data_IF_272012329591
#
_entry.id   IF_272012329591
#
_cell.length_a   1.000
_cell.length_b   1.000
_cell.length_c   1.000
_cell.angle_alpha   90.00
_cell.angle_beta   90.00
_cell.angle_gamma   90.00
#
_symmetry.space_group_name_H-M   'P 1'
#
loop_
_entity.id
_entity.type
_entity.pdbx_description
1 polymer ?
#
# COMPACT_ATOMS: atom_id res chain seq x y z
N UNK A 1 -12.17 13.72 8.35
CA UNK A 1 -11.66 14.21 7.53
C UNK A 1 -11.00 13.37 7.26
N UNK A 2 -10.30 12.55 8.05
CA UNK A 2 -9.38 11.37 8.10
C UNK A 2 -9.16 10.36 6.88
N UNK A 3 -8.39 10.15 6.24
CA UNK A 3 -8.12 9.36 4.45
C UNK A 3 -7.06 9.42 3.73
N UNK A 4 -7.17 8.62 2.58
CA UNK A 4 -6.59 9.88 1.50
C UNK A 4 -7.76 9.75 0.24
N UNK A 5 -7.58 11.26 0.16
CA UNK A 5 -8.13 12.15 -1.02
C UNK A 5 -7.52 12.12 -2.30
N UNK A 6 -8.50 12.10 -2.89
CA UNK A 6 -7.34 11.74 -4.52
C UNK A 6 -8.87 12.87 -4.94
N UNK A 7 -8.61 13.78 -6.09
CA UNK A 7 -9.41 14.38 -7.03
C UNK A 7 -8.85 15.00 -8.04
N UNK A 8 -9.50 16.64 -8.29
CA UNK A 8 -9.08 17.32 -9.14
C UNK A 8 -8.72 18.93 -8.72
N UNK A 9 -7.87 19.93 -8.58
CA UNK A 9 -7.87 21.16 -8.57
C UNK A 9 -8.41 21.82 -9.85
N UNK A 10 -9.01 23.04 -9.31
CA UNK A 10 -9.48 23.90 -10.35
C UNK A 10 -8.75 25.55 -9.57
N UNK A 11 -9.12 26.54 -10.25
CA UNK A 11 -8.82 27.42 -10.21
C UNK A 11 -7.62 28.24 -11.40
N UNK A 12 -6.85 28.84 -10.20
CA UNK A 12 -5.56 29.32 -11.14
C UNK A 12 -4.58 28.07 -11.41
N UNK A 13 -4.76 26.82 -11.20
CA UNK A 13 -3.49 25.84 -11.16
C UNK A 13 -4.82 24.71 -11.47
N UNK A 14 -4.80 23.98 -12.51
CA UNK A 14 -5.82 22.73 -12.90
C UNK A 14 -4.61 21.47 -12.48
N UNK A 15 -5.51 20.40 -12.20
CA UNK A 15 -4.64 19.40 -12.17
C UNK A 15 -5.11 18.23 -11.11
N UNK A 16 -3.84 17.36 -10.47
CA UNK A 16 -4.51 16.33 -9.77
C UNK A 16 -4.11 17.04 -8.73
N UNK A 17 -4.95 16.89 -7.54
CA UNK A 17 -4.51 16.91 -5.95
C UNK A 17 -5.04 15.41 -5.17
N UNK A 18 -3.81 15.36 -4.27
CA UNK A 18 -3.65 13.72 -3.58
C UNK A 18 -3.81 14.62 -2.21
N UNK A 19 -4.75 14.06 -1.05
CA UNK A 19 -4.68 14.62 0.31
C UNK A 19 -4.46 13.48 1.03
N UNK A 20 -3.45 13.15 1.73
CA UNK A 20 -3.20 12.37 3.01
C UNK A 20 -3.52 12.48 4.28
N UNK A 21 -4.89 12.39 5.26
CA UNK A 21 -4.92 13.36 6.54
C UNK A 21 -4.92 11.90 7.36
N UNK A 22 -3.93 12.23 8.48
CA UNK A 22 -3.69 11.46 9.79
C UNK A 22 -4.84 12.21 10.83
N UNK A 23 -5.18 10.98 11.46
CA UNK A 23 -5.75 11.43 12.93
C UNK A 23 -4.95 11.61 13.95
N UNK A 24 -4.20 12.78 14.62
CA UNK A 24 -3.38 13.04 15.41
C UNK A 24 -4.23 13.36 16.77
N UNK A 25 -5.29 12.99 17.36
CA UNK A 25 -5.59 12.78 18.53
C UNK A 25 -6.98 14.25 18.50
N UNK A 26 -6.27 15.04 19.15
CA UNK A 26 -6.84 16.68 19.21
C UNK A 26 -7.31 17.29 17.26
N UNK A 27 -6.53 16.74 16.70
CA UNK A 27 -6.64 17.51 15.45
C UNK A 27 -6.25 16.60 14.44
N UNK A 28 -6.35 17.26 13.03
CA UNK A 28 -5.97 16.61 11.70
C UNK A 28 -4.56 16.95 11.12
N UNK A 29 -3.79 16.07 10.92
CA UNK A 29 -2.56 16.52 10.11
C UNK A 29 -2.20 15.50 8.97
N UNK A 30 -1.43 16.07 7.85
CA UNK A 30 -1.07 15.49 6.84
C UNK A 30 -0.27 16.05 5.79
N UNK A 31 -0.24 15.78 4.29
CA UNK A 31 0.53 15.96 3.35
C UNK A 31 -0.03 16.01 2.23
N UNK A 32 -0.59 17.18 1.58
CA UNK A 32 -1.37 17.18 0.26
C UNK A 32 0.14 17.03 -0.93
N UNK A 33 -0.90 16.79 -1.77
CA UNK A 33 0.14 16.96 -3.49
C UNK A 33 -0.78 17.93 -4.38
N UNK A 34 -0.31 18.66 -5.12
CA UNK A 34 -0.73 19.00 -5.92
C UNK A 34 0.17 19.15 -7.45
N UNK A 35 -0.37 18.14 -8.20
CA UNK A 35 -0.12 18.23 -9.69
C UNK A 35 -0.56 18.50 -11.30
N UNK A 36 -0.40 19.83 -11.23
CA UNK A 36 0.02 20.60 -12.25
C UNK A 36 -0.17 19.79 -13.77
N UNK A 37 -1.41 20.37 -14.42
CA UNK A 37 -1.70 19.26 -15.81
C UNK A 37 -0.59 20.33 -17.06
N UNK A 38 -0.48 21.58 -16.69
CA UNK A 38 0.14 22.05 -17.48
C UNK A 38 1.70 21.96 -16.72
N UNK A 39 2.57 21.35 -17.44
CA UNK A 39 4.57 21.00 -17.29
C UNK A 39 4.78 22.13 -16.79
N UNK A 40 4.96 23.30 -17.50
CA UNK A 40 5.47 24.31 -17.56
C UNK A 40 5.29 25.06 -15.64
N UNK A 41 4.20 24.41 -14.86
CA UNK A 41 4.39 24.68 -13.70
C UNK A 41 4.24 23.69 -12.68
N UNK A 42 5.43 24.02 -11.63
CA UNK A 42 5.91 23.47 -10.56
C UNK A 42 4.88 22.12 -9.63
N UNK A 43 4.83 21.33 -10.09
CA UNK A 43 4.51 20.41 -9.16
C UNK A 43 4.08 20.61 -7.38
N UNK A 44 4.20 20.76 -6.02
CA UNK A 44 3.72 20.90 -4.70
C UNK A 44 3.50 20.22 -3.70
N UNK A 45 4.33 19.78 -3.26
CA UNK A 45 3.73 19.22 -1.72
C UNK A 45 3.61 20.39 -0.63
N UNK A 46 2.24 20.27 0.31
CA UNK A 46 1.69 20.93 1.14
C UNK A 46 1.60 20.00 2.34
N UNK A 47 2.29 20.59 3.46
CA UNK A 47 2.19 20.42 4.47
C UNK A 47 1.42 20.76 5.86
N UNK A 48 0.57 20.01 6.88
CA UNK A 48 -0.74 21.11 7.31
C UNK A 48 -0.78 20.39 8.87
N UNK A 49 -1.35 21.00 9.94
CA UNK A 49 -2.09 20.63 10.71
C UNK A 49 -3.40 21.18 10.97
N UNK A 50 -4.52 21.12 11.11
CA UNK A 50 -5.65 21.81 11.97
C UNK A 50 -5.31 22.04 13.28
N UNK A 51 -5.99 23.21 13.49
CA UNK A 51 -6.02 23.63 14.99
C UNK A 51 -6.83 22.64 15.75
N UNK A 52 -8.08 22.36 15.14
CA UNK A 52 -9.48 21.06 15.50
C UNK A 52 -10.07 20.14 14.91
N UNK A 53 -10.46 19.29 14.79
CA UNK A 53 -11.17 19.06 13.87
C UNK A 53 -12.90 18.75 13.59
N UNK A 54 -13.14 20.54 13.67
CA UNK A 54 -14.32 20.99 12.68
C UNK A 54 -14.80 20.69 11.48
N UNK A 55 -15.95 20.22 11.61
CA UNK A 55 -16.40 20.44 10.02
C UNK A 55 -15.73 20.88 8.82
N UNK A 56 -15.60 22.28 9.23
CA UNK A 56 -15.38 23.94 8.50
C UNK A 56 -14.16 24.47 9.62
N UNK A 57 -12.96 24.45 9.10
CA UNK A 57 -11.52 24.68 9.63
C UNK A 57 -10.97 25.74 8.35
N UNK A 58 -10.28 26.72 9.24
CA UNK A 58 -9.11 27.19 8.36
C UNK A 58 -7.75 27.07 8.95
N UNK A 59 -6.81 26.79 8.39
CA UNK A 59 -5.37 26.68 8.52
C UNK A 59 -3.98 27.00 7.45
N UNK A 60 -2.91 27.17 7.92
CA UNK A 60 -1.51 27.52 6.94
C UNK A 60 -1.02 25.65 6.31
N UNK A 61 -1.07 25.83 5.46
CA UNK A 61 -0.07 24.44 4.94
C UNK A 61 1.05 25.39 4.30
N UNK A 62 2.59 24.94 4.82
CA UNK A 62 3.55 24.81 4.29
C UNK A 62 4.16 23.93 3.50
N UNK A 63 4.19 24.61 2.30
CA UNK A 63 4.81 24.27 0.89
C UNK A 63 5.81 24.30 0.33
N UNK A 64 6.44 22.72 0.03
CA UNK A 64 7.79 22.82 -1.29
C UNK A 64 7.40 22.31 -2.15
N UNK A 65 8.46 22.70 -3.52
CA UNK A 65 8.37 21.95 -4.50
C UNK A 65 8.93 20.73 -4.75
N UNK A 66 8.36 20.17 -5.29
CA UNK A 66 8.51 18.72 -5.90
C UNK A 66 9.62 18.61 -7.32
N UNK A 67 10.57 17.99 -6.91
CA UNK A 67 11.88 18.02 -8.18
C UNK A 67 10.80 16.99 -9.45
N UNK A 68 10.80 17.45 -10.69
CA UNK A 68 10.33 16.15 -11.46
C UNK A 68 10.93 15.01 -12.43
N UNK A 69 12.06 15.48 -11.54
CA UNK A 69 13.18 13.94 -12.15
C UNK A 69 12.73 13.16 -11.03
N UNK A 70 12.42 13.34 -10.13
CA UNK A 70 13.05 12.28 -8.31
C UNK A 70 11.11 12.42 -8.52
N UNK A 71 10.39 12.88 -8.20
CA UNK A 71 9.06 12.78 -7.35
C UNK A 71 9.15 13.35 -5.94
N UNK A 72 10.37 13.58 -5.30
CA UNK A 72 10.63 13.80 -3.85
C UNK A 72 10.53 15.67 -3.85
N UNK A 73 9.65 15.84 -2.62
CA UNK A 73 9.99 17.43 -2.12
C UNK A 73 11.48 17.77 -2.61
N UNK A 74 11.73 19.01 -2.63
CA UNK A 74 13.26 19.77 -2.79
C UNK A 74 13.17 21.33 -2.26
N UNK A 75 14.16 21.92 -2.41
CA UNK A 75 14.26 23.20 -2.38
C UNK A 75 14.23 24.14 -3.90
N UNK A 76 13.71 24.92 -3.44
CA UNK A 76 12.88 25.64 -5.07
C UNK A 76 14.59 26.40 -5.70
N UNK A 77 15.44 26.80 -5.17
CA UNK A 77 16.99 26.56 -5.81
C UNK A 77 17.32 25.87 -6.45
N UNK A 78 16.79 24.74 -6.32
CA UNK A 78 17.20 22.83 -6.94
C UNK A 78 16.60 22.88 -8.34
N UNK A 79 15.79 23.73 -8.65
CA UNK A 79 14.68 23.41 -9.83
C UNK A 79 14.15 24.76 -10.27
N UNK A 80 13.98 25.70 -9.63
CA UNK A 80 14.14 26.87 -10.29
C UNK A 80 14.35 27.41 -11.99
N UNK A 81 15.39 26.79 -12.08
CA UNK A 81 16.08 27.31 -13.78
C UNK A 81 15.46 25.90 -14.62
N UNK A 82 14.35 24.99 -14.08
CA UNK A 82 13.49 24.82 -15.00
C UNK A 82 12.05 25.38 -15.07
N UNK A 83 11.77 26.04 -14.31
CA UNK A 83 10.89 27.03 -14.47
C UNK A 83 11.09 28.77 -14.49
N UNK A 84 11.39 28.89 -15.27
CA UNK A 84 12.52 30.39 -15.26
C UNK A 84 11.18 31.96 -15.12
N UNK A 85 10.13 31.28 -15.39
CA UNK A 85 9.01 32.95 -15.21
C UNK A 85 8.05 32.12 -14.10
N UNK A 86 8.66 31.26 -13.62
CA UNK A 86 7.73 31.18 -12.25
C UNK A 86 8.44 30.88 -10.82
N UNK A 87 7.85 31.85 -9.72
CA UNK A 87 7.77 31.34 -8.50
C UNK A 87 7.11 31.19 -7.81
N UNK A 88 7.95 30.07 -6.93
CA UNK A 88 7.07 29.20 -5.88
C UNK A 88 7.01 29.72 -4.35
N UNK A 89 4.90 29.19 -4.35
CA UNK A 89 4.77 29.63 -2.82
C UNK A 89 5.06 28.86 -1.85
N UNK A 90 5.65 29.66 -1.10
CA UNK A 90 5.83 29.02 0.40
C UNK A 90 5.16 28.53 1.33
N UNK A 91 3.61 29.36 1.31
CA UNK A 91 2.68 28.99 2.09
C UNK A 91 1.79 29.34 1.58
N UNK A 92 0.30 28.68 1.79
CA UNK A 92 -1.20 28.91 1.48
C UNK A 92 -1.62 28.56 3.01
N UNK A 93 -3.09 29.50 2.46
CA UNK A 93 -4.30 29.67 3.78
C UNK A 93 -5.35 28.88 2.97
N UNK A 94 -5.62 27.58 3.47
CA UNK A 94 -6.42 26.28 3.75
C UNK A 94 -7.90 26.48 4.11
N UNK A 95 -8.83 26.72 3.13
CA UNK A 95 -10.36 26.32 3.62
C UNK A 95 -9.93 25.17 3.46
N UNK A 96 -11.30 24.22 4.83
CA UNK A 96 -11.41 23.02 4.33
C UNK A 96 -12.86 22.83 4.94
N UNK A 97 -14.04 22.04 4.18
CA UNK A 97 -14.97 21.82 4.68
C UNK A 97 -15.22 20.03 4.57
N UNK A 98 -15.58 19.13 5.62
CA UNK A 98 -15.67 17.83 5.02
C UNK A 98 -17.43 17.87 5.63
N UNK A 99 -17.89 17.06 4.59
CA UNK A 99 -19.35 16.74 4.81
C UNK A 99 -19.89 15.24 4.37
N UNK A 100 -19.77 14.12 5.59
CA UNK A 100 -19.80 12.16 5.05
C UNK A 100 -18.91 11.98 4.33
N UNK A 101 -18.76 12.01 2.95
CA UNK A 101 -17.77 11.42 1.93
C UNK A 101 -17.49 12.60 0.92
N UNK A 102 -17.35 14.03 1.30
CA UNK A 102 -17.26 15.01 0.57
C UNK A 102 -16.47 15.80 1.28
N UNK A 103 -15.25 16.28 0.80
CA UNK A 103 -14.12 17.16 1.31
C UNK A 103 -13.61 18.54 -0.45
N UNK A 104 -14.60 19.57 0.62
CA UNK A 104 -14.33 20.96 -0.35
C UNK A 104 -13.14 21.13 0.44
N UNK A 105 -12.43 22.01 -0.47
CA UNK A 105 -11.19 22.66 -0.31
C UNK A 105 -10.72 23.89 -0.86
N UNK A 106 -10.56 25.39 -0.16
CA UNK A 106 -10.06 26.06 -1.09
C UNK A 106 -8.78 26.45 -0.72
N UNK A 107 -8.02 27.04 -2.00
CA UNK A 107 -6.78 27.57 -0.68
C UNK A 107 -6.10 28.87 -1.55
N UNK A 108 -5.57 29.61 -0.87
CA UNK A 108 -4.80 30.85 -1.45
C UNK A 108 -3.46 30.93 -0.73
N UNK A 109 -2.74 31.17 -1.93
CA UNK A 109 -0.98 30.74 -1.52
C UNK A 109 -0.77 32.35 -1.73
N UNK A 110 0.61 32.65 -0.66
CA UNK A 110 1.65 33.94 -0.54
C UNK A 110 1.63 34.67 -1.71
N UNK A 111 1.81 33.93 -3.16
CA UNK A 111 1.64 34.51 -4.38
C UNK A 111 0.39 35.26 -4.98
N UNK A 112 -0.47 35.20 -3.86
CA UNK A 112 -2.02 35.38 -4.87
C UNK A 112 -2.47 34.16 -5.54
N UNK A 113 -2.07 32.64 -5.79
CA UNK A 113 -2.71 32.00 -6.96
C UNK A 113 -3.81 31.34 -5.95
N UNK A 114 -4.76 31.56 -6.43
CA UNK A 114 -6.34 30.16 -5.93
C UNK A 114 -6.59 29.05 -6.80
N UNK A 115 -6.97 28.09 -5.44
CA UNK A 115 -7.53 26.64 -6.01
C UNK A 115 -8.45 26.15 -5.17
N UNK A 116 -9.49 25.13 -5.95
CA UNK A 116 -10.54 25.06 -5.26
C UNK A 116 -10.55 23.63 -5.53
N UNK A 117 -11.58 22.33 -4.97
CA UNK A 117 -10.92 21.48 -5.33
C UNK A 117 -12.53 20.67 -4.17
N UNK A 118 -12.95 19.60 -4.77
CA UNK A 118 -14.52 19.09 -4.42
C UNK A 118 -13.89 17.31 -4.68
N UNK A 119 -13.52 17.01 -3.44
CA UNK A 119 -13.31 15.70 -3.56
C UNK A 119 -14.27 15.18 -2.96
N UNK A 120 -14.88 14.21 -4.30
CA UNK A 120 -16.00 12.86 -3.58
C UNK A 120 -15.36 11.24 -3.60
N UNK A 121 -15.27 11.18 -1.95
CA UNK A 121 -14.67 9.90 -1.87
C UNK A 121 -16.02 8.92 -1.90
N UNK A 122 -15.67 7.71 -2.29
CA UNK A 122 -16.70 6.29 -2.22
C UNK A 122 -16.45 6.12 -0.48
N UNK A 123 -17.81 5.58 -0.36
CA UNK A 123 -17.16 4.98 1.44
C UNK A 123 -16.65 3.67 1.23
N UNK A 124 -16.02 3.76 2.56
CA UNK A 124 -14.99 2.50 2.49
C UNK A 124 -15.82 1.23 2.34
N UNK A 125 -15.57 0.29 1.72
CA UNK A 125 -15.88 -1.41 1.99
C UNK A 125 -14.86 -1.84 2.00
N UNK A 126 -14.78 -2.62 3.32
CA UNK A 126 -13.84 -4.09 3.47
C UNK A 126 -13.82 -5.10 2.88
N UNK A 127 -14.90 -5.50 1.56
CA UNK A 127 -14.90 -6.67 0.68
C UNK A 127 -14.37 -5.84 -0.56
N UNK A 128 -13.42 -6.60 -1.25
CA UNK A 128 -12.94 -6.38 -2.88
C UNK A 128 -14.39 -6.39 -3.46
N UNK A 129 -14.07 -5.62 -4.58
CA UNK A 129 -15.15 -5.21 -5.68
C UNK A 129 -14.26 -6.09 -6.76
N UNK A 130 -13.33 -7.04 -6.76
CA UNK A 130 -12.59 -7.96 -7.33
C UNK A 130 -13.94 -9.06 -7.79
N UNK A 131 -14.40 -9.49 -8.36
CA UNK A 131 -15.27 -10.98 -8.81
C UNK A 131 -14.24 -11.90 -8.86
N UNK A 132 -14.33 -12.84 -7.60
CA UNK A 132 -13.68 -14.15 -7.83
C UNK A 132 -14.16 -15.26 -8.74
N UNK A 133 -13.62 -16.05 -9.77
CA UNK A 133 -14.45 -17.17 -9.84
C UNK A 133 -14.46 -18.49 -8.63
N UNK A 134 -15.15 -18.94 -8.37
CA UNK A 134 -15.52 -19.88 -7.16
C UNK A 134 -15.30 -21.37 -7.99
N UNK A 135 -14.25 -21.82 -7.25
CA UNK A 135 -13.52 -23.06 -7.87
C UNK A 135 -13.52 -24.40 -6.64
N UNK A 136 -13.13 -25.56 -7.19
CA UNK A 136 -12.74 -26.27 -6.19
C UNK A 136 -11.75 -26.21 -5.78
N UNK A 137 -10.72 -27.60 -5.14
CA UNK A 137 -9.22 -26.95 -4.70
C UNK A 137 -8.78 -27.71 -6.46
N UNK A 138 -9.44 -29.00 -6.93
CA UNK A 138 -8.77 -29.08 -7.90
C UNK A 138 -8.52 -28.64 -9.26
N UNK A 139 -9.66 -28.01 -9.27
CA UNK A 139 -9.83 -26.78 -10.51
C UNK A 139 -8.83 -25.78 -10.49
N UNK A 140 -9.00 -25.05 -8.74
CA UNK A 140 -7.67 -24.75 -8.71
C UNK A 140 -6.10 -24.83 -8.99
N UNK A 141 -5.86 -26.10 -8.31
CA UNK A 141 -4.65 -26.74 -9.00
C UNK A 141 -4.31 -26.52 -10.52
N UNK A 142 -5.62 -26.95 -11.58
CA UNK A 142 -5.08 -26.93 -12.60
C UNK A 142 -4.77 -25.75 -13.38
N UNK A 143 -6.01 -25.05 -13.03
CA UNK A 143 -5.47 -23.05 -13.42
C UNK A 143 -4.04 -22.62 -13.32
N UNK A 144 -4.09 -22.76 -12.02
CA UNK A 144 -2.61 -21.95 -11.44
C UNK A 144 -1.21 -23.17 -12.01
N UNK A 145 -1.30 -24.47 -12.77
CA UNK A 145 -0.60 -24.86 -13.13
C UNK A 145 -0.53 -24.47 -14.49
N UNK A 146 -1.18 -23.67 -15.04
CA UNK A 146 -1.57 -23.51 -16.54
C UNK A 146 -0.19 -22.06 -16.34
N UNK A 147 -0.47 -21.34 -15.25
CA UNK A 147 0.14 -20.35 -15.17
C UNK A 147 1.76 -20.30 -15.42
N UNK A 148 2.56 -19.40 -16.10
CA UNK A 148 4.22 -19.15 -16.04
C UNK A 148 4.39 -18.64 -14.43
N UNK A 149 5.20 -19.38 -14.24
CA UNK A 149 6.10 -19.10 -13.33
C UNK A 149 6.27 -17.76 -12.74
N UNK A 150 7.07 -16.91 -12.46
CA UNK A 150 7.63 -15.90 -12.07
C UNK A 150 6.69 -14.92 -12.81
N UNK A 151 5.99 -14.65 -13.86
CA UNK A 151 5.49 -13.75 -14.22
C UNK A 151 3.94 -13.36 -13.41
N UNK A 152 3.28 -13.98 -12.59
CA UNK A 152 2.24 -13.69 -11.69
C UNK A 152 2.77 -13.66 -9.79
N UNK A 153 2.45 -13.22 -9.64
CA UNK A 153 2.35 -13.00 -7.99
C UNK A 153 0.60 -13.31 -7.40
N UNK A 154 0.86 -14.01 -5.97
CA UNK A 154 -0.53 -14.53 -5.39
C UNK A 154 -0.57 -14.21 -4.16
N UNK A 155 -1.44 -13.49 -3.52
CA UNK A 155 -1.92 -13.40 -2.64
C UNK A 155 -2.94 -14.17 -1.80
N UNK A 156 -3.43 -14.69 -0.70
CA UNK A 156 -4.34 -15.69 -0.05
C UNK A 156 -5.01 -15.08 1.04
N UNK A 157 -6.15 -15.07 1.01
CA UNK A 157 -6.44 -14.15 2.22
C UNK A 157 -8.14 -15.39 2.74
N UNK A 158 -7.94 -15.11 3.27
CA UNK A 158 -8.86 -16.32 4.47
C UNK A 158 -10.71 -15.73 3.92
N UNK A 159 -11.42 -14.40 3.47
CA UNK A 159 -12.12 -13.92 3.19
C UNK A 159 -11.94 -12.84 1.63
N UNK A 160 -12.39 -12.53 1.09
CA UNK A 160 -12.70 -11.94 -0.27
C UNK A 160 -12.39 -10.03 0.26
N UNK A 161 -11.41 -10.29 1.39
CA UNK A 161 -10.96 -8.59 1.47
C UNK A 161 -10.53 -7.63 0.54
N UNK A 162 -10.98 -6.61 0.67
CA UNK A 162 -10.13 -5.90 -0.04
C UNK A 162 -8.53 -5.36 0.12
N UNK A 163 -7.95 -5.47 -1.05
CA UNK A 163 -6.14 -5.34 -1.05
C UNK A 163 -6.12 -3.68 -0.12
N UNK A 164 -5.40 -3.97 0.59
CA UNK A 164 -4.94 -2.57 1.17
C UNK A 164 -3.52 -2.60 2.28
N UNK A 165 -2.39 -2.05 2.47
CA UNK A 165 -1.51 -2.58 3.42
C UNK A 165 -2.03 -2.42 4.80
N UNK A 166 -0.75 -2.75 5.75
CA UNK A 166 -1.05 -2.64 7.19
C UNK A 166 -1.45 -1.28 8.18
N UNK A 167 -0.50 -0.44 7.29
CA UNK A 167 -0.29 0.60 7.36
C UNK A 167 -1.56 1.56 7.43
N UNK A 168 -2.09 1.59 6.25
CA UNK A 168 -3.72 1.95 5.64
C UNK A 168 -4.97 1.41 6.29
N UNK A 169 -4.66 -0.01 6.60
CA UNK A 169 -5.74 -0.56 7.38
C UNK A 169 -5.71 -0.26 8.69
N UNK A 170 -4.50 0.34 9.55
CA UNK A 170 -4.71 1.09 10.73
C UNK A 170 -5.09 2.81 10.89
N UNK A 171 -5.86 3.06 9.46
CA UNK A 171 -5.94 4.50 9.37
C UNK A 171 -4.81 5.70 9.24
N UNK A 172 -4.00 4.88 9.04
CA UNK A 172 -2.68 5.74 8.60
C UNK A 172 -2.56 6.10 7.27
N UNK A 173 -1.87 7.69 6.90
CA UNK A 173 -2.50 7.68 5.41
C UNK A 173 -0.88 8.65 4.92
N UNK A 174 -0.38 9.25 5.33
CA UNK A 174 1.17 10.60 5.66
C UNK A 174 2.10 9.35 5.86
N UNK A 175 2.64 8.96 4.33
CA UNK A 175 4.08 8.76 4.46
C UNK A 175 5.10 9.21 4.61
N UNK A 176 5.35 10.31 5.02
CA UNK A 176 6.07 11.72 4.76
C UNK A 176 7.00 11.57 6.51
N UNK A 177 5.14 11.36 7.52
CA UNK A 177 5.34 11.10 8.76
C UNK A 177 6.09 9.64 9.56
N UNK A 178 5.76 8.81 8.35
CA UNK A 178 6.16 7.97 8.71
C UNK A 178 7.42 7.61 8.20
N UNK A 179 8.07 8.21 7.61
CA UNK A 179 9.31 7.82 6.79
C UNK A 179 9.78 8.92 8.26
N UNK A 180 9.65 10.17 8.58
CA UNK A 180 10.49 10.72 9.19
C UNK A 180 10.21 10.57 11.17
N UNK A 181 9.31 10.16 11.43
CA UNK A 181 8.63 9.95 12.83
C UNK A 181 8.73 8.53 13.36
N UNK A 182 8.44 7.59 12.32
CA UNK A 182 8.10 6.14 13.04
C UNK A 182 9.40 5.40 12.64
N UNK A 183 10.22 5.66 11.12
CA UNK A 183 11.16 5.00 10.96
C UNK A 183 11.99 5.08 11.76
N UNK A 184 12.86 6.60 12.33
CA UNK A 184 14.08 6.29 12.89
C UNK A 184 13.66 6.06 14.92
N UNK A 185 12.68 5.95 15.25
CA UNK A 185 12.45 5.08 16.17
C UNK A 185 12.31 4.18 16.16
N UNK A 186 11.92 3.66 15.56
CA UNK A 186 12.28 1.76 14.75
C UNK A 186 12.83 1.31 14.87
N UNK A 187 13.73 2.08 13.88
CA UNK A 187 15.57 1.48 13.86
C UNK A 187 16.26 1.68 15.10
N UNK A 188 16.16 2.96 16.19
CA UNK A 188 16.77 3.28 16.94
C UNK A 188 16.44 1.93 18.18
N UNK A 189 15.26 1.37 18.16
CA UNK A 189 15.00 1.17 19.36
C UNK A 189 15.65 -1.08 18.46
N UNK A 190 15.54 -0.84 17.39
CA UNK A 190 15.25 -2.32 16.82
C UNK A 190 16.78 -2.94 16.76
N UNK A 191 17.35 -1.90 16.14
CA UNK A 191 18.84 -1.84 15.97
C UNK A 191 19.61 -2.58 17.54
N UNK A 192 19.39 -2.60 18.19
CA UNK A 192 19.81 -3.20 19.96
C UNK A 192 19.37 -4.85 19.70
N UNK A 193 18.48 -5.40 18.99
CA UNK A 193 17.98 -6.62 18.70
C UNK A 193 18.50 -7.09 17.33
N UNK A 194 18.64 -6.62 16.78
CA UNK A 194 19.65 -7.43 15.05
C UNK A 194 20.26 -7.51 15.36
N UNK A 195 21.02 -8.47 14.73
CA UNK A 195 22.49 -8.79 14.50
C UNK A 195 23.62 -8.05 13.28
N UNK A 196 21.73 -7.26 11.99
CA UNK A 196 22.80 -6.54 11.24
C UNK A 196 22.33 -5.10 11.69
N UNK A 197 23.24 -4.12 11.35
CA UNK A 197 22.90 -2.82 11.06
C UNK A 197 22.94 -2.42 10.27
N UNK A 198 21.31 -1.92 9.88
CA UNK A 198 20.91 -1.32 8.35
C UNK A 198 20.98 -0.34 8.04
N UNK A 199 21.84 0.37 6.84
CA UNK A 199 21.90 1.00 6.23
C UNK A 199 20.35 1.93 5.52
N UNK A 200 19.74 2.52 6.15
CA UNK A 200 18.26 2.90 5.62
C UNK A 200 18.36 4.26 4.65
N UNK A 201 19.51 4.40 4.08
CA UNK A 201 19.90 5.67 2.74
C UNK A 201 20.15 4.62 1.89
N UNK A 202 20.33 3.16 2.49
CA UNK A 202 20.42 2.11 0.96
C UNK A 202 19.17 1.21 0.65
N UNK A 203 18.13 1.62 -0.54
CA UNK A 203 17.57 1.23 -0.91
C UNK A 203 16.80 -0.38 -0.43
N UNK A 204 17.95 -1.35 -0.99
CA UNK A 204 17.65 -2.42 -0.51
C UNK A 204 18.24 -2.87 1.09
N UNK A 205 18.75 -2.40 1.81
CA UNK A 205 18.61 -2.56 3.40
C UNK A 205 17.76 -1.98 4.02
N UNK A 206 17.59 -0.42 3.25
CA UNK A 206 15.73 0.29 3.43
C UNK A 206 14.65 -1.01 3.79
N UNK A 207 14.34 -1.45 2.31
CA UNK A 207 13.49 -2.53 2.38
C UNK A 207 13.56 -3.49 3.00
N UNK A 208 14.58 -4.31 3.17
CA UNK A 208 14.88 -5.57 4.42
C UNK A 208 14.62 -4.73 5.57
N UNK A 209 14.61 -3.65 6.03
CA UNK A 209 14.07 -3.31 7.65
C UNK A 209 12.84 -2.66 7.53
N UNK A 210 11.96 -2.63 6.63
CA UNK A 210 10.56 -2.61 6.75
C UNK A 210 9.88 -3.65 6.34
N UNK A 211 10.58 -5.01 5.83
CA UNK A 211 9.68 -5.89 5.67
C UNK A 211 10.28 -6.45 6.88
N UNK A 212 11.37 -6.48 8.00
CA UNK A 212 11.92 -7.25 9.07
C UNK A 212 10.52 -6.75 9.98
N UNK A 213 10.30 -5.29 9.91
CA UNK A 213 9.38 -4.85 11.40
C UNK A 213 8.02 -5.45 10.91
N UNK A 214 7.52 -5.60 9.49
CA UNK A 214 6.05 -5.89 9.09
C UNK A 214 6.42 -7.56 9.47
N UNK A 215 6.92 -8.12 9.34
CA UNK A 215 7.47 -9.81 9.77
C UNK A 215 7.10 -9.59 11.52
N UNK A 216 7.62 -8.76 11.99
CA UNK A 216 7.33 -8.16 13.91
C UNK A 216 5.99 -7.91 14.13
N UNK A 217 4.88 -7.59 12.91
CA UNK A 217 3.41 -6.90 13.09
C UNK A 217 3.59 -5.55 12.85
N UNK A 218 4.64 -4.67 13.15
CA UNK A 218 4.38 -3.74 12.59
C UNK A 218 3.90 -3.12 11.34
N UNK A 219 2.95 -1.86 11.52
CA UNK A 219 2.32 -1.99 10.12
C UNK A 219 3.02 -1.50 9.38
N UNK A 220 3.41 -1.67 8.19
CA UNK A 220 4.42 -0.66 6.71
C UNK A 220 3.31 -0.12 5.75
N UNK A 221 3.82 0.30 4.96
CA UNK A 221 3.05 0.83 3.64
C UNK A 221 3.40 -0.62 2.74
N UNK A 222 3.99 -1.91 2.74
CA UNK A 222 4.10 -2.75 1.99
C UNK A 222 2.59 -4.09 2.30
N UNK A 223 2.55 -4.55 0.97
CA UNK A 223 1.93 -5.91 0.96
C UNK A 223 2.52 -6.69 0.15
N UNK A 224 2.24 -8.19 1.11
CA UNK A 224 3.23 -9.07 0.86
C UNK A 224 2.30 -10.27 -0.23
N UNK A 225 3.03 -10.59 -0.95
CA UNK A 225 2.77 -11.83 -2.18
C UNK A 225 3.65 -12.68 -2.30
N UNK A 226 3.68 -13.98 -3.08
CA UNK A 226 4.32 -14.92 -3.14
C UNK A 226 3.86 -15.30 -4.46
N UNK A 227 5.17 -15.70 -5.04
CA UNK A 227 5.53 -16.58 -6.22
C UNK A 227 4.96 -17.70 -6.68
N UNK A 228 4.48 -18.40 -5.44
CA UNK A 228 4.19 -19.86 -5.31
C UNK A 228 2.55 -19.40 -4.59
N UNK A 229 1.44 -19.89 -5.91
CA UNK A 229 0.15 -20.25 -5.70
C UNK A 229 -0.32 -21.13 -4.83
N UNK A 230 0.52 -22.14 -4.28
CA UNK A 230 0.33 -22.93 -3.01
C UNK A 230 0.30 -22.16 -2.04
N UNK A 231 1.68 -21.46 -1.35
CA UNK A 231 1.88 -20.92 -0.17
C UNK A 231 0.57 -20.12 -0.32
N UNK A 232 0.00 -19.06 -1.25
CA UNK A 232 -1.14 -18.31 -1.07
C UNK A 232 -1.87 -19.28 -0.81
N UNK A 233 -2.28 -20.15 -1.37
CA UNK A 233 -3.51 -20.92 -0.95
C UNK A 233 -3.57 -21.52 0.49
N UNK A 234 -1.96 -21.78 1.05
CA UNK A 234 -1.95 -21.89 2.52
C UNK A 234 -2.35 -20.81 3.35
N UNK A 235 -1.61 -19.59 3.07
CA UNK A 235 -1.99 -18.54 4.25
C UNK A 235 -3.94 -17.96 4.05
N UNK A 236 -4.36 -18.79 2.39
CA UNK A 236 -6.01 -18.22 2.98
C UNK A 236 -6.25 -19.62 3.52
N UNK A 237 -5.91 -20.67 3.44
CA UNK A 237 -6.65 -21.92 4.23
C UNK A 237 -6.53 -21.91 5.80
N UNK A 238 -4.99 -21.19 6.07
CA UNK A 238 -4.61 -21.49 7.64
C UNK A 238 -5.37 -21.03 8.63
N UNK A 239 -6.40 -19.79 8.85
CA UNK A 239 -7.01 -19.43 9.83
C UNK A 239 -8.21 -19.76 9.47
N UNK A 240 -8.88 -20.18 8.49
CA UNK A 240 -10.09 -21.03 8.27
C UNK A 240 -10.57 -22.19 9.31
N UNK A 241 -11.78 -21.51 10.08
CA UNK A 241 -12.08 -22.44 11.61
C UNK A 241 -12.50 -24.18 10.17
N UNK A 242 -12.61 -25.20 11.09
CA UNK A 242 -13.01 -26.17 10.32
C UNK A 242 -14.78 -25.96 10.31
N UNK A 243 -15.51 -25.73 11.13
CA UNK A 243 -16.86 -25.63 11.21
C UNK A 243 -17.64 -25.04 10.11
N UNK A 244 -16.80 -24.02 9.79
CA UNK A 244 -17.62 -22.53 8.59
C UNK A 244 -17.01 -23.21 6.81
N UNK A 245 -18.35 -24.15 6.56
CA UNK A 245 -18.64 -25.02 5.15
C UNK A 245 -18.86 -23.67 3.96
N UNK A 246 -19.32 -22.57 4.39
CA UNK A 246 -20.61 -21.49 3.29
C UNK A 246 -19.46 -20.27 3.00
N UNK A 247 -18.32 -20.52 3.72
CA UNK A 247 -17.81 -19.27 3.13
C UNK A 247 -16.83 -19.84 1.78
N UNK A 248 -15.89 -18.85 1.42
CA UNK A 248 -15.12 -19.13 -0.03
C UNK A 248 -13.81 -18.00 0.90
N UNK A 249 -12.46 -18.95 0.39
CA UNK A 249 -11.43 -18.26 0.69
C UNK A 249 -10.81 -17.70 -0.76
N UNK A 250 -10.22 -16.58 -0.39
CA UNK A 250 -9.61 -16.15 -1.90
C UNK A 250 -8.02 -16.04 -2.13
N UNK A 251 -7.90 -16.24 -3.27
CA UNK A 251 -6.54 -16.62 -3.96
C UNK A 251 -6.51 -15.10 -5.17
N UNK A 252 -5.57 -13.96 -4.67
CA UNK A 252 -5.37 -12.64 -6.09
C UNK A 252 -4.39 -13.09 -6.77
N UNK A 253 -4.59 -13.03 -8.13
CA UNK A 253 -3.47 -13.12 -8.87
C UNK A 253 -3.19 -12.00 -9.81
N UNK A 254 -1.92 -11.55 -9.27
CA UNK A 254 -1.08 -10.11 -10.03
C UNK A 254 -0.45 -10.35 -11.18
N UNK A 255 -0.72 -10.30 -12.21
CA UNK A 255 0.28 -9.89 -13.41
C UNK A 255 1.32 -9.11 -13.23
N UNK A 256 2.36 -9.49 -12.72
CA UNK A 256 3.57 -8.41 -12.43
C UNK A 256 4.63 -8.12 -13.35
N UNK A 257 4.61 -9.10 -14.22
CA UNK A 257 5.39 -8.78 -15.50
C UNK A 257 4.90 -7.96 -16.13
N UNK A 258 3.50 -7.98 -16.68
CA UNK A 258 3.04 -7.05 -17.56
C UNK A 258 2.91 -5.90 -16.69
N UNK A 259 2.52 -5.47 -15.31
CA UNK A 259 2.65 -4.52 -14.34
C UNK A 259 3.69 -3.69 -15.04
N UNK A 260 4.93 -4.47 -14.62
CA UNK A 260 6.67 -4.14 -14.12
C UNK A 260 6.64 -3.04 -16.38
N UNK A 261 6.46 -3.73 -17.10
CA UNK A 261 6.52 -3.60 -18.13
C UNK A 261 5.80 -2.01 -18.87
N UNK A 262 4.91 -1.73 -18.20
CA UNK A 262 3.81 -0.64 -18.55
C UNK A 262 4.05 0.28 -17.42
N UNK A 263 4.05 -0.04 -16.12
CA UNK A 263 4.45 1.00 -15.63
C UNK A 263 6.09 1.22 -14.10
N UNK A 264 6.15 2.19 -14.50
CA UNK A 264 7.48 2.64 -13.22
C UNK A 264 7.39 1.77 -12.31
N UNK A 265 8.73 1.57 -11.83
CA UNK A 265 8.76 0.89 -10.44
C UNK A 265 9.58 1.58 -9.48
N UNK A 266 8.68 2.31 -8.65
CA UNK A 266 9.25 3.56 -7.44
C UNK A 266 9.94 2.85 -6.15
N UNK A 267 10.75 2.92 -5.71
CA UNK A 267 11.52 2.31 -4.53
C UNK A 267 10.98 3.06 -2.79
N UNK A 268 10.41 4.41 -3.32
CA UNK A 268 10.97 5.52 -2.32
C UNK A 268 9.20 5.35 -2.04
N UNK A 269 8.69 5.70 -0.70
CA UNK A 269 7.54 5.56 0.30
C UNK A 269 6.86 7.20 -0.65
N UNK A 270 7.75 8.54 -0.07
CA UNK A 270 6.90 9.56 -0.38
C UNK A 270 6.68 10.25 -1.80
N UNK A 271 7.09 9.55 -2.77
CA UNK A 271 6.78 10.41 -3.91
C UNK A 271 5.79 10.86 -4.33
N UNK A 272 5.26 11.85 -4.56
CA UNK A 272 4.15 12.76 -4.89
C UNK A 272 3.18 11.91 -5.50
N UNK A 273 3.90 11.48 -6.51
CA UNK A 273 2.82 10.52 -7.58
C UNK A 273 2.20 9.60 -6.83
N UNK A 274 0.88 9.09 -7.26
CA UNK A 274 0.24 7.32 -6.85
C UNK A 274 1.26 6.53 -7.60
N UNK A 275 1.97 5.73 -6.75
CA UNK A 275 2.13 4.20 -7.39
C UNK A 275 1.74 2.96 -6.79
N UNK A 276 2.29 1.73 -7.42
CA UNK A 276 2.40 0.65 -6.86
C UNK A 276 3.78 -0.21 -7.45
N UNK A 277 4.78 0.13 -6.91
CA UNK A 277 5.32 -0.87 -7.45
C UNK A 277 5.89 -2.50 -6.79
N UNK A 278 6.09 -3.16 -7.26
CA UNK A 278 6.78 -4.66 -7.18
C UNK A 278 8.15 -4.18 -6.98
N UNK A 279 8.42 -5.15 -5.76
CA UNK A 279 9.64 -5.25 -5.00
C UNK A 279 10.14 -6.45 -4.53
N UNK A 280 11.37 -6.94 -4.29
CA UNK A 280 12.10 -7.76 -3.72
C UNK A 280 13.32 -6.98 -2.62
N UNK A 281 12.68 -7.65 -1.96
CA UNK A 281 13.93 -7.26 -0.45
C UNK A 281 15.01 -8.44 -0.35
N UNK A 282 15.80 -8.34 0.22
CA UNK A 282 17.30 -9.01 1.00
C UNK A 282 16.44 -9.28 2.07
N UNK A 283 16.86 -10.75 2.19
CA UNK A 283 16.39 -11.52 3.44
C UNK A 283 17.08 -11.13 4.86
N UNK A 284 17.61 -10.45 4.92
CA UNK A 284 18.26 -9.73 6.09
C UNK A 284 17.30 -9.82 7.64
N UNK A 285 17.92 -10.71 8.14
CA UNK A 285 17.09 -11.13 9.55
C UNK A 285 15.62 -11.33 9.11
N UNK A 286 15.16 -11.99 8.16
CA UNK A 286 14.16 -12.31 7.86
C UNK A 286 13.87 -13.62 6.99
N UNK A 287 14.06 -14.98 8.46
CA UNK A 287 14.07 -16.32 7.35
C UNK A 287 12.76 -16.75 6.90
N UNK A 288 11.53 -16.05 7.13
CA UNK A 288 10.88 -16.40 6.62
C UNK A 288 10.59 -16.29 5.00
N UNK A 289 11.38 -14.78 4.76
CA UNK A 289 10.86 -14.47 2.84
C UNK A 289 11.33 -15.96 1.95
N UNK A 290 12.39 -16.59 2.18
CA UNK A 290 12.73 -17.61 1.45
C UNK A 290 11.58 -18.77 1.24
N UNK A 291 11.20 -19.12 2.27
CA UNK A 291 9.82 -20.56 2.20
C UNK A 291 9.27 -20.30 2.23
N UNK A 292 8.47 -18.82 1.88
CA UNK A 292 7.34 -17.95 1.56
C UNK A 292 7.49 -17.55 0.33
N UNK A 293 8.71 -17.58 -1.04
CA UNK A 293 8.86 -17.25 -1.97
C UNK A 293 8.51 -15.58 -2.11
N UNK A 294 9.02 -15.13 -1.30
CA UNK A 294 8.53 -13.70 -0.94
C UNK A 294 8.38 -12.52 -2.03
N UNK A 295 7.61 -11.84 -2.76
CA UNK A 295 7.27 -10.62 -3.24
C UNK A 295 6.87 -9.94 -2.45
N UNK A 296 6.80 -8.45 -2.67
CA UNK A 296 6.02 -7.18 -2.08
C UNK A 296 5.69 -6.23 -3.38
N UNK A 297 4.47 -5.64 -3.02
CA UNK A 297 4.36 -4.33 -3.28
C UNK A 297 4.44 -3.12 -2.34
N UNK A 298 5.01 -2.29 -2.51
CA UNK A 298 5.47 -1.44 -2.41
C UNK A 298 4.49 0.35 -2.94
N UNK A 299 3.74 0.68 -1.85
CA UNK A 299 2.68 1.82 -2.40
C UNK A 299 1.76 2.98 -1.46
N UNK A 300 2.06 3.87 -2.13
CA UNK A 300 0.89 4.96 -1.24
C UNK A 300 -0.25 5.22 -1.17
N UNK A 301 -1.04 4.53 -1.86
CA UNK A 301 -2.36 4.10 -2.24
C UNK A 301 -3.21 3.87 -1.09
N UNK A 302 -3.81 4.25 -0.79
CA UNK A 302 -5.07 3.66 0.04
C UNK A 302 -6.10 2.21 -0.37
N UNK A 303 -6.21 2.68 -1.75
CA UNK A 303 -7.77 1.71 -2.36
C UNK A 303 -6.86 1.09 -3.68
N UNK A 304 -6.22 0.26 -3.54
CA UNK A 304 -5.08 -0.77 -4.17
C UNK A 304 -5.49 -0.81 -5.48
N UNK A 305 -7.24 -1.58 -5.30
CA UNK A 305 -7.75 -2.27 -6.48
C UNK A 305 -8.74 -1.46 -7.18
N UNK A 306 -8.40 0.00 -6.99
CA UNK A 306 -9.62 0.78 -7.85
C UNK A 306 -8.32 1.52 -8.64
N UNK A 307 -7.23 1.42 -7.89
CA UNK A 307 -6.11 2.05 -8.73
C UNK A 307 -5.54 1.29 -9.77
N UNK A 308 -5.27 -0.22 -9.37
CA UNK A 308 -5.13 -0.73 -10.42
C UNK A 308 -6.46 -1.26 -11.50
N UNK A 309 -7.25 -1.03 -11.58
CA UNK A 309 -8.17 -0.70 -12.37
C UNK A 309 -8.83 0.36 -12.97
N UNK A 310 -8.03 1.45 -13.05
CA UNK A 310 -7.92 2.80 -13.49
C UNK A 310 -6.65 2.61 -14.79
N UNK A 311 -5.81 1.72 -13.91
CA UNK A 311 -4.49 1.28 -14.64
C UNK A 311 -4.72 0.57 -15.92
N UNK A 312 -5.71 -0.90 -15.56
CA UNK A 312 -6.12 -1.96 -16.24
C UNK A 312 -7.12 -1.00 -17.84
N UNK A 313 -7.69 -0.22 -17.09
CA UNK A 313 -8.83 0.31 -18.42
C UNK A 313 -7.87 1.68 -18.91
N UNK A 314 -6.88 2.17 -18.70
CA UNK A 314 -5.97 3.27 -19.29
C UNK A 314 -5.04 2.10 -20.24
N UNK A 315 -4.80 0.92 -19.93
CA UNK A 315 -4.33 0.09 -20.74
C UNK A 315 -4.71 -1.32 -21.95
N UNK A 316 -6.28 -0.88 -21.44
CA UNK A 316 -7.20 -2.33 -21.90
C UNK A 316 -6.58 -3.45 -21.82
N UNK A 317 -6.19 -3.72 -20.70
CA UNK A 317 -5.77 -5.32 -19.98
C UNK A 317 -5.85 -5.35 -18.86
N UNK A 318 -6.32 -6.93 -17.99
CA UNK A 318 -5.97 -6.92 -16.90
C UNK A 318 -4.71 -7.13 -16.06
N UNK A 319 -4.31 -7.18 -14.84
CA UNK A 319 -3.32 -7.35 -14.20
C UNK A 319 -3.71 -7.99 -12.70
N UNK A 320 -4.80 -7.97 -12.33
CA UNK A 320 -4.97 -8.12 -11.24
C UNK A 320 -6.79 -9.07 -11.36
N UNK A 321 -6.62 -10.07 -11.15
CA UNK A 321 -7.48 -11.24 -11.30
C UNK A 321 -7.66 -11.71 -9.68
N UNK A 322 -8.70 -12.83 -9.38
CA UNK A 322 -9.13 -13.55 -7.96
C UNK A 322 -9.55 -15.29 -8.08
N UNK A 323 -9.49 -16.17 -7.69
CA UNK A 323 -9.53 -17.19 -7.39
C UNK A 323 -10.55 -17.53 -6.21
N UNK A 324 -11.32 -17.89 -5.94
CA UNK A 324 -12.52 -18.24 -4.79
C UNK A 324 -12.72 -19.35 -4.63
N UNK A 325 -12.14 -20.04 -3.49
CA UNK A 325 -12.22 -21.35 -3.28
C UNK A 325 -13.07 -21.81 -2.03
N UNK A 326 -13.99 -22.70 -2.37
CA UNK A 326 -14.68 -23.09 -1.01
C UNK A 326 -13.73 -23.39 0.40
N UNK A 327 -14.38 -22.69 1.32
CA UNK A 327 -13.49 -22.99 2.60
C UNK A 327 -13.77 -24.85 3.33
N UNK A 328 -14.89 -25.50 2.40
CA UNK A 328 -15.00 -26.49 2.92
C UNK A 328 -13.80 -27.45 2.15
N UNK A 329 -13.27 -27.38 1.21
CA UNK A 329 -11.73 -27.83 0.69
C UNK A 329 -11.12 -27.71 1.56
N UNK A 330 -10.98 -26.94 2.95
CA UNK A 330 -9.72 -26.32 3.44
C UNK A 330 -8.66 -28.06 4.03
N UNK A 331 -9.53 -28.88 4.25
CA UNK A 331 -9.04 -30.50 5.01
C UNK A 331 -8.18 -30.80 4.11
N UNK A 332 -8.46 -31.20 2.51
CA UNK A 332 -7.80 -31.49 1.52
C UNK A 332 -6.89 -30.76 0.99
N UNK A 333 -7.16 -29.57 1.28
CA UNK A 333 -6.29 -28.91 0.09
C UNK A 333 -5.05 -28.64 1.72
N UNK A 334 -5.05 -28.34 2.93
CA UNK A 334 -3.66 -28.27 3.79
C UNK A 334 -3.32 -29.90 3.95
N UNK A 335 -4.02 -30.97 3.51
CA UNK A 335 -3.07 -32.09 3.87
C UNK A 335 -2.22 -32.01 2.90
N UNK A 336 -2.82 -32.09 0.95
CA UNK A 336 -1.91 -31.76 0.48
C UNK A 336 -0.71 -30.82 0.39
N UNK A 337 -1.54 -29.74 1.07
CA UNK A 337 0.00 -28.99 0.85
C UNK A 337 1.09 -29.10 2.01
N UNK A 338 0.74 -30.10 2.94
CA UNK A 338 1.88 -30.54 4.01
C UNK A 338 2.73 -31.85 3.08
N UNK A 339 2.31 -32.66 2.46
CA UNK A 339 2.66 -33.21 2.16
C UNK A 339 4.12 -32.57 0.62
N UNK A 340 3.31 -31.78 0.07
CA UNK A 340 4.60 -30.41 -0.60
C UNK A 340 5.27 -29.77 0.37
N UNK A 341 5.51 -30.25 1.26
CA UNK A 341 6.63 -29.35 2.69
C UNK A 341 5.84 -27.67 2.88
N UNK A 342 4.61 -27.87 2.61
CA UNK A 342 4.33 -26.39 2.93
C UNK A 342 3.13 -26.69 4.14
N UNK A 343 3.84 -26.16 5.25
CA UNK A 343 3.47 -26.33 6.37
C UNK A 343 3.63 -25.22 7.40
N UNK A 344 2.98 -24.87 8.61
CA UNK A 344 3.16 -23.71 9.22
C UNK A 344 4.38 -23.81 10.12
N UNK A 345 5.05 -24.98 10.35
CA UNK A 345 6.44 -24.91 10.53
C UNK A 345 7.67 -24.47 9.74
N UNK A 346 7.41 -25.01 8.29
CA UNK A 346 8.31 -24.58 7.53
C UNK A 346 7.86 -22.81 7.08
N UNK A 347 6.84 -22.51 7.20
CA UNK A 347 6.26 -21.03 6.58
C UNK A 347 7.12 -19.82 7.51
N UNK A 348 6.50 -20.88 9.10
CA UNK A 348 7.57 -19.94 9.94
C UNK A 348 8.13 -20.44 10.68
N UNK A 349 9.74 -20.55 10.38
CA UNK A 349 10.53 -20.34 11.25
C UNK A 349 11.00 -20.50 12.55
N UNK A 350 11.31 -21.18 13.44
CA UNK A 350 11.06 -21.04 14.92
C UNK A 350 10.12 -21.74 15.83
N UNK A 351 9.96 -21.69 17.15
CA UNK A 351 9.24 -22.42 17.70
C UNK A 351 7.67 -21.88 17.75
N UNK A 352 7.42 -20.65 16.93
CA UNK A 352 6.32 -20.16 16.74
C UNK A 352 5.37 -21.36 15.95
N UNK A 353 5.83 -21.34 14.31
CA UNK A 353 5.83 -22.12 13.62
C UNK A 353 5.54 -23.72 13.46
N UNK A 354 6.30 -23.78 14.82
CA UNK A 354 6.74 -25.70 15.10
C UNK A 354 5.14 -25.41 16.05
N UNK A 355 5.31 -24.99 16.61
CA UNK A 355 4.47 -25.53 17.96
C UNK A 355 2.87 -25.25 17.38
N UNK A 356 2.32 -24.43 16.13
CA UNK A 356 1.30 -24.11 15.30
C UNK A 356 1.06 -25.67 14.42
N UNK A 357 2.30 -25.84 13.93
CA UNK A 357 2.48 -27.38 13.37
C UNK A 357 2.01 -28.24 14.26
N UNK A 358 2.33 -28.48 14.78
CA UNK A 358 1.66 -29.41 16.01
C UNK A 358 0.79 -29.31 16.34
N UNK A 359 0.04 -28.28 16.28
CA UNK A 359 -1.44 -27.86 17.29
C UNK A 359 -2.15 -28.24 16.03
N UNK A 360 -1.99 -28.33 15.00
CA UNK A 360 -3.09 -28.85 13.65
C UNK A 360 -2.67 -29.96 13.68
N UNK A 361 -1.72 -30.70 13.65
CA UNK A 361 -1.69 -32.10 13.27
C UNK A 361 -2.20 -32.66 14.62
N UNK A 362 -2.06 -32.44 15.97
CA UNK A 362 -2.89 -33.19 17.15
C UNK A 362 -3.63 -32.94 17.19
N UNK A 363 -4.52 -31.30 17.38
CA UNK A 363 -5.45 -31.31 17.83
C UNK A 363 -6.37 -30.49 16.47
N UNK A 364 -6.02 -30.81 15.75
CA UNK A 364 -6.53 -30.60 13.98
C UNK A 364 -7.74 -29.22 13.71
N UNK A 365 -6.59 -28.26 15.18
CA UNK A 365 -7.22 -26.40 14.41
C UNK A 365 -6.54 -25.84 13.90
#
# INVERSE_FOLDING_TARGET
MKGQWIGRTGGDVEGQIIVNIDDLGERYGGLAFVLPDDKNLPSSAGSFMTPNKEVDTSFKAHTLPIDPRTGLTTDWAQIQSLYPAISHATEANIGARFKENELHLTAKTNLGATLTSNIIKKPFSTNSDIKGEVKTWEQYKKDVSALLGQRYLFRGQRKPWKLRTAFHRKGRYDLSRFQTDDVPLLYRRLSASTSHVFNLEIPNEYGAFLSLVQHHGYPTPLLDWTYSPYVAAFFAFRSVPKNKREEVVRVYIFNQEQWKSHWRQLVMLNVAGLHLSVMEFLAIENERLIPQQAATTVTNIDDIELYIREKETEKGCSYLTAIDIQSSERTTAMRELSFMGITAGSMFPGLDGACEELKENMFGE
#
